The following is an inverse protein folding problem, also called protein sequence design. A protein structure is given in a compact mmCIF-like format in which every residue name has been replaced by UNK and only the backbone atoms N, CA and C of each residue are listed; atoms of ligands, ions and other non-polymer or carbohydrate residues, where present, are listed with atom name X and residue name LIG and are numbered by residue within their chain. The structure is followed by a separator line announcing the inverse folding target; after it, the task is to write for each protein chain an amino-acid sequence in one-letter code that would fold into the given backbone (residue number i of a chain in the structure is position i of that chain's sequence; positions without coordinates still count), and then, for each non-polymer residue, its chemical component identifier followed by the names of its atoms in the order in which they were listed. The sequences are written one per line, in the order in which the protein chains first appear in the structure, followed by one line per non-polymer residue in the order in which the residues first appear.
data_IF_415862557481
#
_entry.id   IF_415862557481
#
_cell.length_a   1.000
_cell.length_b   1.000
_cell.length_c   1.000
_cell.angle_alpha   90.00
_cell.angle_beta   90.00
_cell.angle_gamma   90.00
#
_symmetry.space_group_name_H-M   'P 1'
#
loop_
_entity.id
_entity.type
_entity.pdbx_description
1 polymer ?
#
# COMPACT_ATOMS: atom_id res chain seq x y z
N UNK A 1 -0.13 4.26 -20.90
CA UNK A 1 -1.46 3.70 -21.04
C UNK A 1 -1.80 2.95 -19.69
N UNK A 2 -2.84 3.11 -18.82
CA UNK A 2 -3.13 2.32 -17.20
C UNK A 2 -4.89 2.16 -17.30
N UNK A 3 -5.07 0.62 -16.86
CA UNK A 3 -6.51 0.55 -16.99
C UNK A 3 -7.26 1.48 -16.44
N UNK A 4 -8.51 1.26 -17.05
CA UNK A 4 -9.74 2.66 -16.56
C UNK A 4 -11.46 1.62 -16.68
N UNK A 5 -10.67 0.36 -17.13
CA UNK A 5 -12.05 -0.51 -17.37
C UNK A 5 -12.43 -1.32 -15.87
N UNK A 6 -11.29 -1.37 -15.01
CA UNK A 6 -11.89 -2.40 -13.67
C UNK A 6 -12.31 -1.29 -12.40
N UNK A 7 -12.92 -1.46 -11.94
CA UNK A 7 -12.66 -1.01 -10.51
C UNK A 7 -12.56 -2.03 -9.09
N UNK A 8 -12.05 -1.29 -8.90
CA UNK A 8 -11.35 -1.80 -7.29
C UNK A 8 -11.53 -0.46 -6.07
N UNK A 9 -11.34 -0.98 -4.64
CA UNK A 9 -11.42 -0.36 -3.46
C UNK A 9 -10.28 -0.71 -2.44
N UNK A 10 -9.00 0.22 -3.01
CA UNK A 10 -7.99 0.15 -2.32
C UNK A 10 -8.28 0.19 -0.61
N UNK A 11 -7.41 -0.57 0.25
CA UNK A 11 -8.04 -0.72 1.20
C UNK A 11 -6.41 -0.29 2.14
N UNK A 12 -6.45 0.26 3.05
CA UNK A 12 -5.15 0.28 3.64
C UNK A 12 -4.66 -0.47 4.82
N UNK A 13 -3.60 -1.22 4.48
CA UNK A 13 -3.07 -2.46 5.37
C UNK A 13 -3.36 -2.47 6.97
N UNK A 14 -3.87 -0.84 7.59
CA UNK A 14 -3.15 -0.46 8.86
C UNK A 14 -4.70 -0.62 9.33
N UNK A 15 -5.89 0.02 8.43
CA UNK A 15 -7.18 -0.24 8.76
C UNK A 15 -7.93 -1.87 9.10
N UNK A 16 -7.42 -3.00 8.05
CA UNK A 16 -7.25 -4.25 8.23
C UNK A 16 -6.51 -4.84 9.35
N UNK A 17 -5.77 -4.71 9.67
CA UNK A 17 -4.68 -4.73 10.97
C UNK A 17 -5.47 -4.22 12.63
N UNK A 18 -6.38 -3.10 11.84
CA UNK A 18 -7.55 -2.38 12.92
C UNK A 18 -8.24 -3.28 13.44
N UNK A 19 -8.87 -3.76 12.01
CA UNK A 19 -10.04 -4.83 12.02
C UNK A 19 -9.84 -5.85 12.68
N UNK A 20 -8.63 -6.66 12.34
CA UNK A 20 -8.51 -8.28 12.85
C UNK A 20 -8.20 -7.79 14.58
N UNK A 21 -7.87 -6.40 14.87
CA UNK A 21 -7.11 -6.64 16.13
C UNK A 21 -8.49 -6.76 16.70
N UNK A 22 -9.52 -5.78 16.40
CA UNK A 22 -10.87 -5.68 16.77
C UNK A 22 -11.92 -7.19 17.40
N UNK A 23 -11.91 -7.66 16.06
CA UNK A 23 -12.37 -9.09 16.36
C UNK A 23 -11.93 -10.02 17.46
N UNK A 24 -10.17 -10.14 17.61
CA UNK A 24 -9.98 -10.79 18.79
C UNK A 24 -10.34 -10.04 19.97
N UNK A 25 -10.80 -9.04 20.31
CA UNK A 25 -11.09 -8.08 21.52
C UNK A 25 -12.62 -8.57 21.38
N UNK A 26 -13.51 -8.77 20.04
CA UNK A 26 -14.70 -9.34 20.92
C UNK A 26 -14.48 -10.67 21.46
N UNK A 27 -13.72 -11.64 20.03
CA UNK A 27 -13.56 -12.74 20.93
C UNK A 27 -13.17 -12.92 22.35
N UNK A 28 -12.01 -12.06 22.84
CA UNK A 28 -11.95 -12.43 23.96
C UNK A 28 -13.24 -12.13 25.31
N UNK A 29 -14.09 -11.28 24.36
CA UNK A 29 -14.98 -10.84 25.14
C UNK A 29 -16.72 -11.79 25.01
N UNK A 30 -16.12 -13.01 24.37
CA UNK A 30 -16.72 -13.68 24.38
C UNK A 30 -17.74 -13.93 23.37
N UNK A 31 -17.50 -13.41 22.24
CA UNK A 31 -18.29 -13.17 21.07
C UNK A 31 -18.09 -14.32 20.53
N UNK A 32 -18.72 -15.12 19.64
CA UNK A 32 -18.60 -16.26 18.84
C UNK A 32 -17.90 -15.66 17.13
N UNK A 33 -17.01 -15.47 17.05
CA UNK A 33 -16.66 -15.29 15.25
C UNK A 33 -15.93 -17.09 15.03
N UNK A 34 -16.89 -17.12 13.92
CA UNK A 34 -16.53 -17.88 12.71
C UNK A 34 -16.94 -17.64 11.70
N UNK A 35 -16.48 -18.41 10.42
CA UNK A 35 -16.73 -18.21 8.98
C UNK A 35 -16.16 -17.43 8.19
N UNK A 36 -16.91 -16.51 7.18
CA UNK A 36 -15.88 -15.90 6.26
C UNK A 36 -16.07 -14.54 6.64
N UNK A 37 -15.33 -13.43 6.36
CA UNK A 37 -15.28 -12.28 6.65
C UNK A 37 -15.46 -11.50 5.70
N UNK A 38 -15.67 -9.93 5.38
CA UNK A 38 -14.89 -9.45 4.41
C UNK A 38 -15.27 -7.97 5.02
N UNK A 39 -13.81 -7.30 4.47
CA UNK A 39 -13.74 -6.03 4.85
C UNK A 39 -12.74 -4.73 3.55
N UNK A 40 -13.58 -3.80 3.34
CA UNK A 40 -12.47 -3.27 2.57
C UNK A 40 -12.43 -1.69 2.65
N UNK A 41 -12.32 -0.75 1.70
CA UNK A 41 -12.44 0.51 1.79
C UNK A 41 -13.26 0.71 0.85
N UNK A 42 -14.08 2.35 1.10
CA UNK A 42 -15.16 2.38 0.36
C UNK A 42 -14.97 3.48 -0.66
N UNK A 43 -13.85 3.65 -0.65
CA UNK A 43 -13.48 5.04 -2.32
C UNK A 43 -13.58 3.80 -3.01
N UNK A 44 -13.86 4.19 -4.40
CA UNK A 44 -13.90 3.21 -5.76
C UNK A 44 -13.25 4.08 -6.83
N UNK A 45 -11.82 3.48 -7.11
CA UNK A 45 -11.33 3.60 -8.01
C UNK A 45 -11.22 2.73 -9.38
N UNK A 46 -10.47 3.14 -10.32
CA UNK A 46 -9.82 2.44 -11.44
C UNK A 46 -8.15 2.56 -11.16
N UNK A 47 -7.42 1.71 -12.12
CA UNK A 47 -6.08 2.11 -12.33
C UNK A 47 -5.32 3.33 -12.19
N UNK A 48 -6.34 3.41 -13.20
CA UNK A 48 -5.78 4.75 -13.81
C UNK A 48 -6.14 6.07 -13.24
N UNK A 49 -7.31 5.99 -12.05
CA UNK A 49 -7.67 6.97 -11.48
C UNK A 49 -6.37 6.91 -10.23
N UNK A 50 -6.07 5.93 -9.61
CA UNK A 50 -4.88 5.94 -8.24
C UNK A 50 -3.71 5.93 -8.79
N UNK A 51 -3.77 5.80 -10.00
CA UNK A 51 -2.04 6.30 -10.45
C UNK A 51 -2.10 7.81 -10.56
N UNK A 52 -3.28 8.52 -11.04
CA UNK A 52 -3.45 9.96 -10.83
C UNK A 52 -2.66 10.61 -9.67
N UNK A 53 -3.94 9.93 -8.37
CA UNK A 53 -3.68 10.25 -7.38
C UNK A 53 -1.95 9.96 -6.30
N UNK A 54 -1.54 9.06 -6.92
CA UNK A 54 -0.07 8.68 -6.61
C UNK A 54 0.59 9.83 -7.06
N UNK A 55 0.55 10.13 -8.54
CA UNK A 55 1.15 11.49 -9.14
C UNK A 55 1.27 12.80 -8.54
N UNK A 56 -0.49 12.66 -8.24
CA UNK A 56 -0.59 14.39 -7.44
C UNK A 56 0.16 13.65 -5.78
N UNK A 57 0.22 13.10 -5.17
CA UNK A 57 0.48 12.79 -3.75
C UNK A 57 2.29 13.22 -4.23
N UNK A 58 2.97 12.38 -4.75
CA UNK A 58 4.26 12.64 -4.97
C UNK A 58 4.42 13.56 -6.24
N UNK A 59 4.00 14.90 -6.00
CA UNK A 59 3.96 16.01 -7.01
C UNK A 59 4.60 15.73 -8.74
N UNK A 60 4.24 14.34 -9.51
CA UNK A 60 4.55 14.27 -10.40
C UNK A 60 3.70 14.56 -11.22
N UNK A 61 4.24 15.01 -12.71
CA UNK A 61 3.66 15.31 -13.46
C UNK A 61 3.16 14.02 -14.03
N UNK A 62 1.01 14.13 -14.73
CA UNK A 62 0.65 12.72 -15.08
C UNK A 62 -0.18 13.22 -16.11
N UNK A 63 0.22 14.35 -17.09
CA UNK A 63 -0.34 15.01 -18.05
C UNK A 63 -0.56 13.95 -19.58
N UNK A 64 0.45 12.87 -18.96
CA UNK A 64 1.06 11.92 -20.19
C UNK A 64 -0.08 10.34 -19.85
N UNK A 65 -0.62 10.29 -18.49
CA UNK A 65 -1.08 9.27 -18.39
C UNK A 65 -2.49 9.16 -18.88
N UNK A 66 -2.65 8.07 -19.92
CA UNK A 66 -4.18 7.56 -20.57
C UNK A 66 -4.80 6.54 -20.48
N UNK A 67 -6.21 6.87 -19.79
CA UNK A 67 -6.51 5.29 -19.38
C UNK A 67 -6.94 4.77 -20.73
N UNK A 68 -7.40 3.48 -20.45
CA UNK A 68 -7.56 2.14 -21.32
C UNK A 68 -8.72 2.00 -20.79
N UNK A 69 -9.86 2.07 -21.57
CA UNK A 69 -11.48 1.71 -20.67
C UNK A 69 -11.77 0.15 -21.68
N UNK A 70 -11.21 -0.45 -22.90
CA UNK A 70 -11.71 -1.14 -23.38
C UNK A 70 -11.21 -3.13 -22.28
N UNK A 71 -11.98 -3.61 -22.46
CA UNK A 71 -12.15 -4.53 -21.81
C UNK A 71 -10.58 -5.43 -21.65
N UNK A 72 -10.05 -5.61 -20.31
CA UNK A 72 -8.98 -6.68 -20.87
C UNK A 72 -9.62 -8.05 -21.11
N UNK A 73 -8.16 -8.45 -22.13
CA UNK A 73 -8.46 -9.65 -22.62
C UNK A 73 -8.75 -11.55 -22.22
N UNK A 74 -8.17 -10.69 -20.59
CA UNK A 74 -8.34 -11.77 -19.63
C UNK A 74 -9.37 -11.46 -18.69
N UNK A 75 -9.96 -12.76 -18.26
CA UNK A 75 -11.73 -12.59 -17.62
C UNK A 75 -11.30 -11.71 -16.08
N UNK A 76 -11.70 -11.01 -16.22
CA UNK A 76 -11.64 -10.28 -14.56
C UNK A 76 -12.93 -9.25 -14.56
N UNK A 77 -13.07 -9.73 -12.68
CA UNK A 77 -14.46 -9.00 -12.72
C UNK A 77 -14.29 -7.50 -12.82
N UNK A 78 -14.71 -6.84 -13.45
CA UNK A 78 -16.03 -5.39 -13.55
C UNK A 78 -15.61 -4.71 -12.15
N UNK A 79 -16.08 -5.16 -11.11
CA UNK A 79 -16.22 -4.54 -9.90
C UNK A 79 -16.11 -5.33 -9.16
N UNK A 80 -15.14 -5.10 -8.04
CA UNK A 80 -14.70 -5.75 -6.98
C UNK A 80 -15.10 -5.64 -6.01
N UNK A 81 -16.21 -5.52 -5.40
CA UNK A 81 -16.55 -4.82 -4.33
C UNK A 81 -17.27 -5.83 -3.40
N UNK A 82 -16.78 -6.05 -1.84
CA UNK A 82 -16.56 -6.35 -1.21
C UNK A 82 -18.40 -6.46 -0.16
N UNK A 83 -19.37 -6.82 0.31
CA UNK A 83 -20.21 -6.92 1.04
C UNK A 83 -19.59 -7.13 2.59
N UNK A 84 -19.62 -5.83 3.42
CA UNK A 84 -18.89 -5.65 4.34
C UNK A 84 -20.01 -5.80 5.40
N UNK A 85 -21.42 -5.54 5.38
CA UNK A 85 -22.23 -5.39 6.30
C UNK A 85 -21.71 -6.63 7.16
N UNK A 86 -22.16 -7.69 7.60
CA UNK A 86 -21.48 -8.81 8.43
C UNK A 86 -20.93 -8.40 9.49
N UNK A 87 -19.29 -7.71 8.97
CA UNK A 87 -18.56 -7.16 10.21
C UNK A 87 -18.90 -5.70 10.20
N UNK A 88 -19.57 -4.84 9.59
CA UNK A 88 -19.47 -3.11 10.35
C UNK A 88 -20.61 -3.84 11.68
N UNK A 89 -21.65 -4.33 11.00
CA UNK A 89 -22.73 -4.77 12.31
C UNK A 89 -21.84 -5.53 13.21
N UNK A 90 -20.94 -6.23 13.36
CA UNK A 90 -20.22 -6.34 14.49
C UNK A 90 -19.25 -5.73 15.46
N UNK A 91 -18.97 -4.70 14.39
CA UNK A 91 -17.60 -4.06 14.91
C UNK A 91 -18.78 -2.83 15.33
N UNK A 92 -19.72 -2.32 15.12
CA UNK A 92 -20.93 -1.59 15.50
C UNK A 92 -20.29 -0.22 14.94
N UNK A 93 -19.54 0.18 13.98
CA UNK A 93 -18.98 1.28 13.23
C UNK A 93 -18.10 0.87 11.78
N UNK A 94 -18.78 2.16 11.16
CA UNK A 94 -17.56 1.95 9.72
C UNK A 94 -16.09 2.73 10.37
N UNK A 95 -15.97 2.47 11.37
CA UNK A 95 -14.23 2.73 11.56
C UNK A 95 -13.22 2.05 11.06
N UNK A 96 -11.80 2.27 10.45
CA UNK A 96 -11.19 1.50 9.60
C UNK A 96 -11.08 1.76 8.59
N UNK A 97 -11.66 2.90 7.70
CA UNK A 97 -11.47 3.34 6.61
C UNK A 97 -11.10 4.35 6.39
N UNK A 98 -9.94 4.75 6.09
CA UNK A 98 -9.05 5.93 6.03
C UNK A 98 -9.27 6.04 4.41
N UNK A 99 -9.21 6.78 3.90
CA UNK A 99 -9.30 7.88 3.02
C UNK A 99 -7.57 7.41 1.90
N UNK A 100 -7.88 6.59 0.81
CA UNK A 100 -7.17 6.14 0.21
C UNK A 100 -6.31 6.95 -0.25
N UNK A 101 -6.09 8.50 -0.36
CA UNK A 101 -5.05 9.74 -0.50
C UNK A 101 -4.32 9.39 0.78
N UNK A 102 -4.86 9.42 1.83
CA UNK A 102 -4.35 9.73 3.46
C UNK A 102 -3.67 8.62 3.53
N UNK A 103 -4.03 7.46 3.56
CA UNK A 103 -3.03 5.88 3.39
C UNK A 103 -1.61 6.09 2.53
N UNK A 104 -2.01 6.28 1.13
CA UNK A 104 -1.42 6.65 -0.28
C UNK A 104 -0.27 7.40 0.61
N UNK A 105 -0.60 8.43 0.96
CA UNK A 105 0.60 9.67 1.93
C UNK A 105 1.39 8.77 2.78
N UNK A 106 0.93 8.39 3.69
CA UNK A 106 1.33 7.56 4.77
C UNK A 106 2.41 6.35 4.12
N UNK A 107 1.82 5.87 3.27
CA UNK A 107 3.02 4.58 2.65
C UNK A 107 4.13 4.93 1.32
N UNK A 108 3.68 6.62 0.44
CA UNK A 108 4.82 6.99 0.50
C UNK A 108 5.44 7.73 1.11
N UNK A 109 5.35 8.13 2.51
CA UNK A 109 6.43 8.96 3.13
C UNK A 109 7.64 8.85 3.02
N UNK A 110 8.56 7.64 3.35
CA UNK A 110 9.62 6.61 3.21
C UNK A 110 10.51 6.97 1.85
N UNK A 111 10.04 6.92 0.84
CA UNK A 111 10.08 7.12 -0.84
C UNK A 111 10.14 7.72 -1.17
N UNK A 112 9.29 9.46 -0.62
CA UNK A 112 9.84 10.43 -1.81
C UNK A 112 10.59 11.43 -1.78
N UNK A 113 11.19 11.05 -2.81
CA UNK A 113 12.17 11.76 -2.96
C UNK A 113 11.81 13.33 -3.28
N UNK A 114 12.66 14.16 -2.10
CA UNK A 114 13.01 15.66 -1.97
C UNK A 114 12.45 16.31 -3.61
N UNK A 115 11.42 17.22 -3.60
CA UNK A 115 11.37 18.14 -5.24
C UNK A 115 12.57 18.12 -5.54
N UNK A 116 13.40 17.65 -6.61
CA UNK A 116 14.72 18.02 -7.52
C UNK A 116 14.58 19.05 -7.31
N UNK A 117 15.75 20.35 -6.58
CA UNK A 117 16.01 21.51 -6.13
C UNK A 117 16.66 21.78 -8.02
N UNK A 118 15.61 22.75 -8.68
CA UNK A 118 16.27 23.10 -9.74
C UNK A 118 17.09 23.99 -10.08
N UNK A 119 18.67 23.45 -10.18
CA UNK A 119 19.85 24.33 -10.27
C UNK A 119 20.94 23.69 -9.22
N UNK A 120 20.61 22.76 -8.24
CA UNK A 120 21.77 22.60 -7.92
C UNK A 120 22.37 21.50 -7.92
N UNK A 121 24.14 21.91 -8.34
CA UNK A 121 25.50 20.80 -9.04
C UNK A 121 24.76 19.27 -7.90
N UNK A 122 24.74 18.06 -9.14
CA UNK A 122 24.36 17.32 -8.19
C UNK A 122 25.94 16.71 -7.67
N UNK A 123 25.45 16.34 -6.35
CA UNK A 123 26.73 15.52 -5.50
C UNK A 123 26.79 14.79 -5.90
N UNK A 124 27.88 13.59 -6.52
CA UNK A 124 28.40 12.92 -7.13
C UNK A 124 27.88 11.46 -6.72
N UNK A 125 27.52 10.69 -7.56
CA UNK A 125 26.30 9.52 -6.80
C UNK A 125 27.71 8.66 -6.70
N UNK A 126 27.39 8.44 -4.78
CA UNK A 126 27.72 7.23 -4.45
C UNK A 126 27.85 5.86 -5.02
N UNK A 127 28.69 4.60 -5.56
CA UNK A 127 28.31 3.82 -5.71
C UNK A 127 27.49 3.01 -5.66
N UNK A 128 26.11 2.68 -5.53
CA UNK A 128 25.54 1.54 -5.01
C UNK A 128 25.94 0.15 -4.62
N UNK A 129 27.50 -0.02 -5.08
CA UNK A 129 28.10 -0.91 -4.51
C UNK A 129 28.61 -0.76 -3.20
N UNK A 130 29.49 0.52 -2.27
CA UNK A 130 29.41 0.79 -0.86
C UNK A 130 28.51 0.07 -0.08
N UNK A 131 27.50 0.16 -0.14
CA UNK A 131 26.33 -0.76 1.07
C UNK A 131 26.69 -1.98 0.93
N UNK A 132 26.21 -2.53 0.10
CA UNK A 132 26.96 -4.32 -0.48
C UNK A 132 28.14 -4.61 0.21
N UNK A 133 28.74 -3.64 0.25
CA UNK A 133 30.70 -4.49 0.18
C UNK A 133 30.41 -4.07 2.00
N UNK A 134 30.02 -3.45 2.38
CA UNK A 134 30.12 -2.80 4.24
C UNK A 134 29.33 -4.27 4.90
N UNK A 135 28.63 -4.41 4.07
CA UNK A 135 27.48 -5.68 4.71
C UNK A 135 28.27 -7.07 4.64
N UNK A 136 28.59 -7.30 3.34
CA UNK A 136 29.52 -8.22 3.77
C UNK A 136 30.55 -8.31 3.88
N UNK A 137 31.60 -7.18 4.51
CA UNK A 137 32.93 -7.30 5.30
C UNK A 137 32.36 -7.73 6.71
N UNK A 138 30.95 -7.00 7.15
CA UNK A 138 30.69 -6.90 8.42
C UNK A 138 30.06 -8.33 8.77
N UNK A 139 29.44 -8.99 8.07
CA UNK A 139 28.80 -10.30 8.11
C UNK A 139 30.32 -11.41 8.00
N UNK A 140 31.51 -10.79 7.09
CA UNK A 140 32.42 -11.97 7.09
C UNK A 140 33.17 -11.82 8.69
N UNK A 141 33.44 -10.95 9.44
CA UNK A 141 34.07 -10.43 10.24
C UNK A 141 33.32 -11.40 11.61
N UNK A 142 32.02 -11.02 11.62
CA UNK A 142 30.83 -12.28 12.52
C UNK A 142 30.86 -12.88 12.55
N UNK A 143 31.49 -13.68 11.00
CA UNK A 143 31.98 -15.17 11.00
C UNK A 143 32.85 -15.78 11.29
N UNK A 144 34.10 -14.84 11.49
CA UNK A 144 35.01 -15.27 12.10
C UNK A 144 34.92 -15.52 13.86
N UNK A 145 34.51 -14.17 14.40
CA UNK A 145 34.20 -14.32 15.34
C UNK A 145 33.78 -15.28 16.22
N UNK A 146 32.74 -16.31 15.37
CA UNK A 146 32.27 -17.40 15.77
C UNK A 146 32.68 -18.67 15.69
N UNK A 147 34.05 -18.53 14.81
CA UNK A 147 35.05 -19.88 15.09
C UNK A 147 36.03 -19.44 15.81
N UNK A 148 36.30 -18.55 16.80
CA UNK A 148 37.09 -19.00 17.59
C UNK A 148 36.60 -18.76 18.81
N UNK A 149 35.50 -19.22 19.25
CA UNK A 149 34.68 -20.15 20.42
C UNK A 149 34.58 -21.32 20.77
#
# INVERSE_FOLDING_TARGET
EVDAWQRCYPTWTGDVAGVIRRMVELAQQGRKLHGIFHWQGNECFTWHEMMLLVADVCGLDASRVRPVRTPPHVVLPRDTRLDCSRLEDLLGSSSFRTPFREGLARCLAAVRSPPASIGAPSPGLRSAEEPEQQLREELRERGRALQEL
#
